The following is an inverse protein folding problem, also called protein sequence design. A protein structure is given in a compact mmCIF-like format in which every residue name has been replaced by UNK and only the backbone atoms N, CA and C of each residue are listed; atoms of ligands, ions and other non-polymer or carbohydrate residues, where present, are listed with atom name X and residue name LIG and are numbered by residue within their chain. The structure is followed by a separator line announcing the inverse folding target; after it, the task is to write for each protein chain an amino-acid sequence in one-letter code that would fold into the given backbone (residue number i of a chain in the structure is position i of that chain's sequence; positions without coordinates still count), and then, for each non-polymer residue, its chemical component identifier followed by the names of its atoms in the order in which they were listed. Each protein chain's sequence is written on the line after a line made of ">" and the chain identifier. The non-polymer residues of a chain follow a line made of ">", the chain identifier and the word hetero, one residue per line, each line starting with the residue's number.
data_IF_257290535760
#
_entry.id   IF_257290535760
#
_cell.length_a   1.000
_cell.length_b   1.000
_cell.length_c   1.000
_cell.angle_alpha   90.00
_cell.angle_beta   90.00
_cell.angle_gamma   90.00
#
_symmetry.space_group_name_H-M   'P 1'
#
loop_
_entity.id
_entity.type
_entity.pdbx_description
1 polymer ?
#
# COMPACT_ATOMS: atom_id res chain seq x y z
N UNK A 1 12.67 -22.78 -0.22
CA UNK A 1 12.23 -21.69 -0.99
C UNK A 1 10.25 -21.64 -0.46
N UNK A 2 10.51 -20.06 -0.19
CA UNK A 2 8.87 -19.67 0.51
C UNK A 2 8.18 -19.81 -0.35
N UNK A 3 6.70 -20.40 -0.41
CA UNK A 3 6.13 -20.65 -0.81
C UNK A 3 5.23 -19.33 -1.19
N UNK A 4 4.80 -18.73 -2.45
CA UNK A 4 4.14 -17.34 -2.59
C UNK A 4 3.35 -16.92 -1.72
N UNK A 5 2.55 -18.45 -1.29
CA UNK A 5 1.08 -18.19 -0.43
C UNK A 5 1.82 -18.09 1.01
N UNK A 6 2.69 -18.45 1.67
CA UNK A 6 3.05 -17.81 2.78
C UNK A 6 3.41 -16.37 2.65
N UNK A 7 4.55 -16.24 1.50
CA UNK A 7 4.72 -14.95 1.96
C UNK A 7 3.55 -13.64 1.53
N UNK A 8 2.73 -14.13 1.00
CA UNK A 8 1.20 -13.10 1.09
C UNK A 8 0.67 -13.09 2.24
N UNK A 9 0.60 -14.41 3.11
CA UNK A 9 0.07 -14.45 4.43
C UNK A 9 0.66 -13.52 5.35
N UNK A 10 1.94 -13.90 4.99
CA UNK A 10 2.74 -13.03 6.15
C UNK A 10 3.25 -11.34 5.61
N UNK A 11 3.05 -11.72 4.74
CA UNK A 11 2.58 -9.87 4.20
C UNK A 11 0.64 -9.21 4.61
N UNK A 12 0.09 -9.89 4.93
CA UNK A 12 -0.92 -9.74 5.61
C UNK A 12 -0.84 -9.48 6.88
N UNK A 13 -0.58 -10.71 7.10
CA UNK A 13 -0.07 -10.22 8.68
C UNK A 13 0.34 -9.28 9.19
N UNK A 14 1.74 -8.53 8.47
CA UNK A 14 2.43 -7.92 9.28
C UNK A 14 1.75 -6.11 8.82
N UNK A 15 1.12 -6.22 7.37
CA UNK A 15 0.03 -4.78 7.34
C UNK A 15 -0.84 -4.70 8.19
N UNK A 16 -1.32 -5.88 8.60
CA UNK A 16 -2.45 -5.55 9.91
C UNK A 16 -1.85 -5.19 10.96
N UNK A 17 -0.86 -5.84 11.28
CA UNK A 17 -0.13 -5.23 12.83
C UNK A 17 0.46 -3.93 12.23
N UNK A 18 1.33 -3.35 11.66
CA UNK A 18 1.82 -2.17 11.52
C UNK A 18 0.67 -1.38 11.06
N UNK A 19 -0.16 -1.26 10.42
CA UNK A 19 -1.29 -0.34 9.75
C UNK A 19 -2.48 -0.40 10.70
N UNK A 20 -2.81 -1.59 10.71
CA UNK A 20 -4.21 -2.03 10.71
C UNK A 20 -5.11 -1.43 11.88
N UNK A 21 -4.29 -0.67 12.99
CA UNK A 21 -5.19 -0.12 14.01
C UNK A 21 -4.95 1.29 13.75
N UNK A 22 -4.14 1.89 12.74
CA UNK A 22 -4.62 3.13 12.43
C UNK A 22 -4.99 3.55 11.71
N UNK A 23 -5.43 2.43 10.14
CA UNK A 23 -6.20 2.32 9.16
C UNK A 23 -7.63 2.44 9.71
N UNK A 24 -7.52 1.58 10.89
CA UNK A 24 -9.10 1.28 11.96
C UNK A 24 -9.71 2.44 12.59
N UNK A 25 -8.63 3.24 12.89
CA UNK A 25 -8.86 4.50 13.48
C UNK A 25 -9.50 5.65 12.76
N UNK A 26 -9.13 5.54 11.49
CA UNK A 26 -9.19 6.43 10.35
C UNK A 26 -10.49 6.06 9.95
N UNK A 27 -11.22 5.29 9.87
CA UNK A 27 -12.41 4.28 9.70
C UNK A 27 -12.20 3.62 8.85
N UNK A 28 -11.24 3.24 8.17
CA UNK A 28 -10.79 2.47 6.67
C UNK A 28 -10.77 0.36 7.67
N UNK A 29 -11.48 -0.18 6.78
CA UNK A 29 -11.44 -1.60 6.72
C UNK A 29 -11.05 -2.36 5.98
N UNK A 30 -10.25 -3.42 6.31
CA UNK A 30 -9.68 -4.44 4.75
C UNK A 30 -11.18 -4.77 4.92
N UNK A 31 -11.45 -5.43 2.54
CA UNK A 31 -12.31 -5.53 2.42
C UNK A 31 -12.12 -6.93 2.31
N UNK A 32 -12.98 -7.92 2.78
CA UNK A 32 -12.74 -9.25 2.61
C UNK A 32 -13.39 -9.57 0.69
N UNK A 33 -11.70 -9.62 -0.13
CA UNK A 33 -11.80 -10.31 -1.27
C UNK A 33 -10.64 -11.31 -1.02
N UNK A 34 -11.02 -13.17 -1.08
CA UNK A 34 -10.01 -13.84 -1.21
C UNK A 34 -9.08 -14.11 -2.02
N UNK A 35 -9.81 -13.79 -3.49
CA UNK A 35 -8.91 -13.82 -4.57
C UNK A 35 -8.04 -13.00 -4.77
N UNK A 36 -8.69 -11.45 -4.44
CA UNK A 36 -7.79 -10.90 -4.67
C UNK A 36 -6.79 -10.74 -3.55
N UNK A 37 -6.63 -10.99 -2.44
CA UNK A 37 -5.90 -11.02 -1.13
C UNK A 37 -5.11 -12.62 -1.54
N UNK A 38 -5.20 -13.18 -2.39
CA UNK A 38 -4.33 -14.70 -2.66
C UNK A 38 -3.55 -13.71 -4.36
N UNK A 39 -4.21 -12.95 -4.50
CA UNK A 39 -3.06 -12.55 -5.74
C UNK A 39 -2.28 -11.26 -5.12
N UNK A 40 -2.19 -11.20 -3.81
CA UNK A 40 -1.31 -9.93 -3.47
C UNK A 40 -2.14 -8.63 -3.44
N UNK A 41 -3.25 -8.32 -3.48
CA UNK A 41 -3.94 -6.99 -3.10
C UNK A 41 -4.99 -7.33 -2.32
N UNK A 42 -4.24 -6.11 -1.69
CA UNK A 42 -5.42 -6.01 -0.18
C UNK A 42 -5.66 -4.64 0.02
N UNK A 43 -6.64 -4.59 -0.15
CA UNK A 43 -8.41 -3.36 -0.27
C UNK A 43 -8.78 -2.47 1.04
N UNK A 44 -8.23 -1.76 1.54
CA UNK A 44 -8.77 -0.88 2.82
C UNK A 44 -9.91 -0.22 2.37
N UNK A 45 -11.25 -0.14 2.84
CA UNK A 45 -12.00 1.41 2.15
C UNK A 45 -12.96 2.04 3.38
N UNK A 46 -12.85 2.94 3.45
CA UNK A 46 -14.07 4.13 4.09
C UNK A 46 -15.38 3.09 4.29
N UNK A 47 -15.02 2.91 5.82
CA UNK A 47 -16.01 2.21 6.77
C UNK A 47 -17.77 3.01 6.44
N UNK A 48 -19.26 2.78 6.09
CA UNK A 48 -20.18 3.09 6.40
C UNK A 48 -20.85 4.04 5.45
N UNK A 49 -20.10 4.31 4.25
CA UNK A 49 -20.08 5.67 3.62
C UNK A 49 -20.40 4.82 2.49
N UNK A 50 -21.52 5.06 1.89
CA UNK A 50 -22.72 4.40 0.46
C UNK A 50 -22.46 5.40 -0.06
N UNK A 51 -22.02 5.23 -1.44
CA UNK A 51 -21.46 6.54 -2.33
C UNK A 51 -20.09 7.32 -2.70
N UNK A 52 -19.18 6.88 -1.47
CA UNK A 52 -18.09 7.45 -1.02
C UNK A 52 -17.09 6.79 -1.94
N UNK A 53 -16.51 6.72 -2.74
CA UNK A 53 -15.12 6.16 -3.27
C UNK A 53 -14.30 6.47 -3.01
N UNK A 54 -13.74 6.04 -1.61
CA UNK A 54 -12.56 6.22 -0.72
C UNK A 54 -11.69 4.62 -0.74
N UNK A 55 -10.52 4.73 -1.25
CA UNK A 55 -10.37 3.06 -0.87
C UNK A 55 -8.72 3.42 -1.12
N UNK A 56 -8.05 2.45 -0.25
CA UNK A 56 -6.29 2.39 -0.23
C UNK A 56 -5.84 0.62 -0.68
N UNK A 57 -5.30 0.46 -1.12
CA UNK A 57 -4.72 -0.82 -2.44
C UNK A 57 -3.63 -0.71 -2.34
N UNK A 58 -3.41 -1.95 -1.38
CA UNK A 58 -1.76 -2.59 -1.12
C UNK A 58 -1.80 -3.73 -2.68
N UNK A 59 -0.67 -3.83 -3.00
CA UNK A 59 -0.64 -4.39 -4.67
C UNK A 59 1.27 -5.21 -4.05
N UNK A 60 0.80 -6.33 -3.83
CA UNK A 60 2.67 -7.25 -3.39
C UNK A 60 2.26 -8.04 -4.98
N UNK A 61 4.14 -7.89 -4.82
CA UNK A 61 4.70 -8.75 -5.77
C UNK A 61 5.59 -9.54 -5.48
N UNK A 62 5.90 -10.73 -5.10
CA UNK A 62 6.42 -11.50 -4.62
C UNK A 62 7.92 -11.70 -5.33
N UNK A 63 8.97 -11.57 -4.82
CA UNK A 63 10.04 -12.09 -5.80
C UNK A 63 10.17 -13.41 -6.10
N UNK A 64 10.35 -13.97 -7.27
CA UNK A 64 10.79 -15.70 -7.00
C UNK A 64 11.69 -15.73 -7.81
N UNK A 65 12.60 -16.56 -7.12
CA UNK A 65 14.19 -17.35 -8.09
C UNK A 65 13.46 -18.07 -9.04
N UNK A 66 14.17 -17.99 -10.24
CA UNK A 66 14.46 -19.10 -11.09
C UNK A 66 15.40 -19.73 -11.80
N UNK A 67 15.71 -20.93 -11.84
CA UNK A 67 16.12 -21.67 -12.83
C UNK A 67 17.41 -20.32 -13.40
N UNK A 68 16.27 -19.08 -14.38
CA UNK A 68 16.85 -18.43 -15.37
C UNK A 68 17.06 -16.82 -14.81
N UNK A 69 16.64 -16.53 -14.01
CA UNK A 69 16.77 -14.94 -13.11
C UNK A 69 17.10 -15.22 -11.69
N UNK A 70 18.31 -14.37 -11.81
CA UNK A 70 18.17 -14.05 -10.08
C UNK A 70 17.05 -13.26 -9.83
N UNK A 71 16.98 -13.73 -8.11
CA UNK A 71 16.06 -13.65 -7.35
C UNK A 71 15.71 -12.47 -7.53
N UNK A 72 14.50 -11.65 -7.51
CA UNK A 72 13.66 -10.11 -7.88
C UNK A 72 13.40 -10.26 -6.46
N UNK A 73 13.97 -8.61 -6.06
CA UNK A 73 13.43 -8.04 -4.48
C UNK A 73 11.66 -8.50 -4.34
N UNK A 74 10.84 -8.74 -3.04
CA UNK A 74 9.42 -8.62 -3.30
C UNK A 74 9.43 -7.03 -2.76
N UNK A 75 8.48 -6.66 -3.45
CA UNK A 75 7.57 -5.39 -3.66
C UNK A 75 6.32 -5.12 -3.62
N UNK A 76 5.96 -3.67 -2.52
CA UNK A 76 4.60 -3.25 -2.78
C UNK A 76 4.93 -2.20 -3.22
N UNK A 77 3.30 -1.66 -3.82
CA UNK A 77 3.39 -0.46 -3.96
C UNK A 77 1.62 0.18 -2.88
N UNK A 78 1.43 1.46 -2.76
CA UNK A 78 0.04 1.78 -2.62
C UNK A 78 -0.51 2.75 -3.71
N UNK A 79 -2.03 2.41 -3.60
CA UNK A 79 -2.74 3.05 -4.67
C UNK A 79 -4.07 3.59 -3.69
N UNK A 80 -4.20 5.25 -4.16
CA UNK A 80 -5.46 5.64 -3.17
C UNK A 80 -6.52 6.04 -4.53
N UNK A 81 -7.54 5.78 -3.95
CA UNK A 81 -8.99 6.40 -4.83
C UNK A 81 -9.09 6.84 -4.38
N UNK A 82 -10.21 8.20 -5.03
CA UNK A 82 -11.05 8.94 -4.48
C UNK A 82 -12.05 9.80 -5.42
N UNK A 83 -13.44 9.24 -5.22
CA UNK A 83 -14.36 9.74 -5.98
C UNK A 83 -14.20 9.38 -7.87
N UNK A 84 -13.20 8.67 -8.11
CA UNK A 84 -13.36 8.20 -9.57
C UNK A 84 -11.78 8.55 -9.63
N UNK A 85 -11.04 9.33 -8.94
CA UNK A 85 -9.72 9.54 -8.96
C UNK A 85 -8.96 8.44 -8.55
N UNK A 86 -7.62 8.20 -9.57
CA UNK A 86 -6.32 7.36 -9.10
C UNK A 86 -5.42 7.65 -8.79
N UNK A 87 -4.32 7.50 -7.69
CA UNK A 87 -3.44 8.28 -7.61
C UNK A 87 -2.15 7.01 -6.70
N UNK A 88 -0.93 7.26 -7.41
CA UNK A 88 -0.36 6.27 -6.36
C UNK A 88 0.14 7.32 -5.16
N UNK A 89 0.41 6.53 -3.93
CA UNK A 89 1.00 7.38 -2.45
C UNK A 89 2.48 8.28 -3.14
N UNK A 90 3.19 7.15 -3.47
CA UNK A 90 4.46 8.01 -3.99
C UNK A 90 4.31 9.01 -5.08
N UNK A 91 3.36 9.17 -5.93
CA UNK A 91 3.16 10.18 -7.34
C UNK A 91 2.36 11.41 -5.95
N UNK A 92 1.58 10.73 -5.59
CA UNK A 92 0.73 12.01 -4.47
C UNK A 92 1.83 12.84 -3.93
N UNK A 93 2.83 12.28 -3.24
CA UNK A 93 3.61 12.61 -1.83
C UNK A 93 5.12 13.55 -2.76
N UNK A 94 5.45 13.04 -4.41
CA UNK A 94 6.59 13.48 -4.80
C UNK A 94 6.37 14.29 -6.44
N UNK A 95 5.30 14.20 -6.91
CA UNK A 95 4.80 14.90 -7.59
C UNK A 95 3.53 16.43 -7.75
N UNK A 96 2.56 15.93 -6.63
CA UNK A 96 1.57 16.39 -6.12
C UNK A 96 2.04 17.36 -4.95
N UNK A 97 2.82 16.96 -3.73
CA UNK A 97 3.19 17.74 -2.73
C UNK A 97 4.27 18.63 -2.97
N UNK A 98 5.06 17.59 -4.27
CA UNK A 98 6.16 18.33 -4.60
C UNK A 98 7.60 18.36 -3.40
N UNK A 99 7.38 16.75 -2.37
CA UNK A 99 8.04 16.54 -1.11
C UNK A 99 9.12 15.38 -1.54
N UNK A 100 10.03 16.40 -1.71
CA UNK A 100 11.71 14.84 -2.06
C UNK A 100 11.76 13.99 -0.73
N UNK A 101 10.99 12.77 -0.47
CA UNK A 101 11.04 12.01 0.71
C UNK A 101 11.36 10.38 0.20
N UNK A 102 10.70 10.62 -1.02
CA UNK A 102 10.59 8.86 -2.04
C UNK A 102 11.68 9.45 -3.21
N UNK A 103 12.16 8.83 -3.36
CA UNK A 103 13.09 8.51 -4.83
C UNK A 103 12.66 8.83 -5.76
N UNK A 104 11.25 8.33 -5.98
CA UNK A 104 10.69 9.09 -7.38
C UNK A 104 8.96 8.82 -7.57
N UNK A 105 8.45 9.32 -7.60
CA UNK A 105 6.67 9.17 -7.78
C UNK A 105 6.26 7.88 -8.32
N UNK A 106 7.14 7.27 -8.87
CA UNK A 106 6.91 5.76 -9.55
C UNK A 106 7.87 4.86 -8.13
N UNK A 107 7.57 5.02 -7.26
CA UNK A 107 8.42 4.25 -6.39
C UNK A 107 7.71 2.87 -5.89
N UNK A 108 8.90 1.49 -5.37
CA UNK A 108 8.35 0.57 -5.30
C UNK A 108 9.26 0.42 -4.01
N UNK A 109 8.04 0.30 -2.88
CA UNK A 109 8.87 -0.14 -1.46
C UNK A 109 9.48 -1.99 -1.66
N UNK A 110 10.69 -1.94 -1.41
CA UNK A 110 11.09 -3.16 -1.65
C UNK A 110 12.12 -3.80 -0.77
N UNK A 111 12.11 -5.09 -0.43
CA UNK A 111 12.53 -5.75 0.65
C UNK A 111 13.39 -7.18 -0.23
N UNK A 112 14.17 -7.68 0.10
CA UNK A 112 14.72 -8.85 0.00
C UNK A 112 13.59 -10.08 0.64
N UNK A 113 14.02 -11.31 -0.27
CA UNK A 113 12.79 -12.18 0.31
C UNK A 113 13.17 -12.51 1.27
N UNK A 114 13.94 -12.79 1.91
CA UNK A 114 14.55 -13.34 3.67
C UNK A 114 14.04 -12.26 4.79
N UNK A 115 14.37 -10.79 4.39
CA UNK A 115 13.73 -9.50 4.80
C UNK A 115 12.35 -9.55 5.15
N UNK A 116 12.11 -8.30 6.48
CA UNK A 116 11.10 -8.16 7.66
C UNK A 116 10.38 -6.65 6.35
N UNK A 117 9.50 -6.86 5.82
CA UNK A 117 8.20 -5.65 5.38
C UNK A 117 8.25 -4.77 6.00
N UNK A 118 8.13 -4.94 7.19
CA UNK A 118 7.49 -4.12 8.43
C UNK A 118 8.13 -2.57 8.32
N UNK A 119 9.64 -2.40 7.64
CA UNK A 119 9.88 -1.11 7.73
C UNK A 119 9.17 -0.17 6.63
N UNK A 120 9.54 -0.98 5.53
CA UNK A 120 9.00 -0.33 4.25
C UNK A 120 7.23 -0.50 4.55
N UNK A 121 6.40 -1.10 5.24
CA UNK A 121 5.23 -0.30 6.03
C UNK A 121 4.73 0.83 6.75
N UNK A 122 5.63 1.10 7.63
CA UNK A 122 5.62 1.63 8.57
C UNK A 122 6.46 3.04 7.68
N UNK A 123 7.21 3.33 6.61
CA UNK A 123 7.94 4.60 6.01
C UNK A 123 6.21 4.37 5.06
N UNK A 124 6.17 3.61 4.13
CA UNK A 124 4.38 3.80 3.66
C UNK A 124 3.33 3.98 4.16
N UNK A 125 2.94 3.80 5.75
CA UNK A 125 2.49 4.38 6.73
C UNK A 125 2.18 5.66 7.12
N UNK A 126 3.63 6.20 7.75
CA UNK A 126 3.71 7.59 7.70
C UNK A 126 3.32 8.35 6.59
N UNK A 127 3.46 8.04 5.41
CA UNK A 127 3.17 8.78 4.19
C UNK A 127 1.93 8.93 4.08
N UNK A 128 1.04 7.57 4.42
CA UNK A 128 -0.38 7.49 4.09
C UNK A 128 -0.96 8.40 4.92
N UNK A 129 -0.38 8.31 6.33
CA UNK A 129 -1.21 9.40 7.59
C UNK A 129 -0.72 10.53 7.26
N UNK A 130 0.12 10.91 6.72
CA UNK A 130 0.86 12.57 6.30
C UNK A 130 0.26 13.36 5.23
N UNK A 131 -0.33 12.42 4.29
CA UNK A 131 -0.20 12.68 2.91
C UNK A 131 -1.66 12.19 2.17
N UNK A 132 -1.62 10.64 2.30
CA UNK A 132 -3.05 10.24 1.81
C UNK A 132 -4.41 9.82 2.19
N UNK A 133 -4.32 10.06 3.43
CA UNK A 133 -5.74 9.95 4.44
C UNK A 133 -6.06 11.26 4.27
N UNK A 134 -5.54 12.41 4.90
CA UNK A 134 -6.33 13.74 4.21
C UNK A 134 -6.20 14.13 3.08
N UNK A 135 -5.83 13.47 1.89
CA UNK A 135 -5.99 13.69 0.41
C UNK A 135 -7.19 13.20 0.63
N UNK A 136 -7.76 11.65 0.62
CA UNK A 136 -8.23 10.94 0.85
C UNK A 136 -9.34 11.82 0.98
N UNK A 137 -9.57 12.51 2.45
CA UNK A 137 -10.77 12.54 2.89
C UNK A 137 -10.94 14.50 2.28
N UNK A 138 -10.51 14.57 1.77
CA UNK A 138 -10.55 16.06 1.24
C UNK A 138 -10.10 17.34 1.87
N UNK A 139 -8.68 16.58 3.00
CA UNK A 139 -8.71 17.84 3.77
C UNK A 139 -7.30 18.30 3.56
N UNK A 140 -6.65 18.01 2.89
CA UNK A 140 -5.53 18.03 2.21
C UNK A 140 -5.73 17.89 0.65
N UNK A 141 -4.98 19.39 -0.06
CA UNK A 141 -5.04 19.86 -1.81
C UNK A 141 -3.74 19.67 -2.06
N UNK A 142 -3.38 19.34 -2.91
CA UNK A 142 -1.98 19.84 -3.90
C UNK A 142 -2.04 21.18 -3.83
N UNK A 143 -1.07 22.06 -3.90
CA UNK A 143 -0.94 23.37 -4.40
C UNK A 143 -1.22 23.55 -5.78
N UNK A 144 -2.34 24.64 -6.52
CA UNK A 144 -1.83 24.79 -7.87
C UNK A 144 -1.25 25.24 -8.75
#
# INVERSE_FOLDING_TARGET
>A
MADTNDAVSTFRLLLLTVLGQALGAAGYQLEEDPVGEASGRFQFRLAGESGVDRRIEFQLLVGTASEWAPQMPSRFRVTLFRDGAERSLAALVVQDFAVAILPSADHWWSWQSSGDPGAALAEAGHLLVGFGIPWLNGELEPPN
#
